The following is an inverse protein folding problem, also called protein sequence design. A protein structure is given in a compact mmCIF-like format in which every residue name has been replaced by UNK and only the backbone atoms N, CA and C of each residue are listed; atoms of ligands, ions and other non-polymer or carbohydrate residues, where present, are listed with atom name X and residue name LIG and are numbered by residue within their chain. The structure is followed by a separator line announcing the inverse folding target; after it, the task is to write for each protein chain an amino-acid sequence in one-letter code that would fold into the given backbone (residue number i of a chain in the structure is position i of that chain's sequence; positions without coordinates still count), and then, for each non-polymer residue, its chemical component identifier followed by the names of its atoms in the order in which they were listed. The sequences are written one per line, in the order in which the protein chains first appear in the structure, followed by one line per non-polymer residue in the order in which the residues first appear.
data_IF_641613331338
#
_entry.id   IF_641613331338
#
_cell.length_a   1.000
_cell.length_b   1.000
_cell.length_c   1.000
_cell.angle_alpha   90.00
_cell.angle_beta   90.00
_cell.angle_gamma   90.00
#
_symmetry.space_group_name_H-M   'P 1'
#
loop_
_entity.id
_entity.type
_entity.pdbx_description
1 polymer ?
#
# COMPACT_ATOMS: atom_id res chain seq x y z
N UNK A 1 30.36 7.95 -24.19
CA UNK A 1 29.35 8.28 -22.78
C UNK A 1 28.55 6.49 -22.84
N UNK A 2 28.02 5.99 -23.95
CA UNK A 2 26.96 5.33 -24.36
C UNK A 2 27.44 3.92 -24.03
N UNK A 3 28.79 3.32 -24.40
CA UNK A 3 29.18 2.19 -24.25
C UNK A 3 29.54 2.23 -22.34
N UNK A 4 30.04 2.96 -21.90
CA UNK A 4 30.60 3.13 -20.17
C UNK A 4 29.04 2.90 -19.31
N UNK A 5 27.73 3.30 -20.05
CA UNK A 5 26.77 3.28 -19.54
C UNK A 5 25.87 1.56 -19.78
N UNK A 6 26.68 1.29 -21.03
CA UNK A 6 26.29 -0.29 -21.49
C UNK A 6 27.01 -1.30 -20.22
N UNK A 7 28.49 -1.10 -20.03
CA UNK A 7 28.84 -1.93 -19.31
C UNK A 7 28.40 -1.44 -17.98
N UNK A 8 28.09 -0.74 -17.28
CA UNK A 8 27.52 -0.44 -16.08
C UNK A 8 26.77 -0.80 -15.54
N UNK A 9 25.56 -0.86 -17.05
CA UNK A 9 24.18 -1.71 -16.66
C UNK A 9 24.06 -3.22 -16.91
N UNK A 10 25.58 -3.66 -17.67
CA UNK A 10 25.68 -5.04 -17.59
C UNK A 10 26.27 -6.11 -16.23
N UNK A 11 27.06 -5.04 -15.34
CA UNK A 11 27.13 -5.29 -14.03
C UNK A 11 25.87 -5.22 -12.86
N UNK A 12 25.02 -4.71 -12.88
CA UNK A 12 23.77 -4.01 -12.05
C UNK A 12 23.29 -5.38 -11.66
N UNK A 13 22.56 -5.69 -10.51
CA UNK A 13 22.65 -6.69 -9.86
C UNK A 13 21.01 -6.26 -8.96
N UNK A 14 20.08 -7.10 -8.52
CA UNK A 14 18.87 -7.38 -7.47
C UNK A 14 18.66 -8.54 -7.04
N UNK A 15 18.34 -8.63 -6.02
CA UNK A 15 18.56 -10.10 -5.12
C UNK A 15 16.88 -10.49 -5.79
N UNK A 16 16.82 -11.70 -6.12
CA UNK A 16 15.95 -12.65 -6.06
C UNK A 16 15.84 -13.60 -5.40
N UNK A 17 15.55 -13.98 -4.53
CA UNK A 17 15.51 -14.89 -2.81
C UNK A 17 14.27 -15.55 -2.87
N UNK A 18 14.86 -17.20 -3.14
CA UNK A 18 13.71 -17.65 -2.84
C UNK A 18 14.10 -18.73 -1.96
N UNK A 19 13.24 -18.68 -1.20
CA UNK A 19 13.35 -19.25 0.18
C UNK A 19 14.12 -21.00 0.07
N UNK A 20 15.14 -21.36 0.71
CA UNK A 20 16.22 -23.38 0.23
C UNK A 20 17.12 -22.73 -0.70
N UNK A 21 16.89 -21.97 -1.39
CA UNK A 21 18.41 -21.95 -2.56
C UNK A 21 19.56 -21.41 -1.49
N UNK A 22 20.46 -22.19 -2.54
CA UNK A 22 21.53 -22.21 -1.10
C UNK A 22 22.64 -20.78 -1.58
N UNK A 23 22.33 -20.26 -2.46
CA UNK A 23 22.93 -19.01 -2.69
C UNK A 23 22.38 -17.38 -2.68
N UNK A 24 23.40 -16.34 -2.95
CA UNK A 24 23.15 -15.01 -2.26
C UNK A 24 21.64 -14.68 -3.17
N UNK A 25 20.90 -15.47 -4.36
CA UNK A 25 20.00 -14.95 -4.96
C UNK A 25 19.99 -13.56 -5.76
N UNK A 26 21.59 -13.04 -6.23
CA UNK A 26 21.93 -12.17 -6.95
C UNK A 26 21.20 -12.56 -8.88
N UNK A 27 20.81 -11.11 -9.61
CA UNK A 27 20.43 -11.57 -10.43
C UNK A 27 20.29 -10.05 -11.68
N UNK A 28 21.45 -10.39 -12.49
CA UNK A 28 21.55 -9.65 -13.27
C UNK A 28 20.74 -8.78 -14.11
N UNK A 29 20.49 -7.52 -14.04
CA UNK A 29 19.55 -6.90 -14.75
C UNK A 29 19.15 -7.18 -16.65
N UNK A 30 20.13 -7.07 -17.12
CA UNK A 30 20.36 -7.20 -18.00
C UNK A 30 19.86 -8.80 -18.71
N UNK A 31 20.29 -10.04 -18.31
CA UNK A 31 20.26 -11.18 -18.68
C UNK A 31 19.01 -12.54 -17.50
N UNK A 32 19.44 -11.69 -16.69
CA UNK A 32 18.19 -12.70 -15.50
C UNK A 32 16.78 -11.87 -15.36
N UNK A 33 16.32 -10.85 -15.52
CA UNK A 33 15.05 -10.19 -15.57
C UNK A 33 13.87 -11.23 -16.05
N UNK A 34 13.83 -11.78 -17.32
CA UNK A 34 13.18 -12.14 -17.76
C UNK A 34 12.95 -13.48 -17.29
N UNK A 35 13.80 -14.28 -16.81
CA UNK A 35 12.91 -15.00 -15.36
C UNK A 35 12.33 -15.20 -15.06
N UNK A 36 12.62 -13.79 -14.06
CA UNK A 36 12.25 -13.18 -12.93
C UNK A 36 10.57 -12.75 -13.20
N UNK A 37 10.91 -11.56 -14.21
CA UNK A 37 9.32 -11.71 -14.98
C UNK A 37 8.45 -12.90 -15.07
N UNK A 38 8.82 -14.10 -15.57
CA UNK A 38 8.27 -14.91 -15.60
C UNK A 38 7.69 -15.65 -14.74
N UNK A 39 8.71 -16.06 -13.56
CA UNK A 39 8.24 -16.74 -12.73
C UNK A 39 6.83 -15.69 -12.05
N UNK A 40 6.88 -14.49 -11.71
CA UNK A 40 6.09 -13.28 -11.34
C UNK A 40 4.40 -13.77 -12.06
N UNK A 41 4.93 -13.51 -13.51
CA UNK A 41 3.77 -13.96 -14.17
C UNK A 41 3.16 -15.17 -14.26
N UNK A 42 3.82 -16.12 -13.85
CA UNK A 42 2.96 -17.66 -13.77
C UNK A 42 2.41 -17.47 -12.39
N UNK A 43 3.50 -16.59 -11.15
CA UNK A 43 2.69 -16.47 -9.62
C UNK A 43 1.36 -15.28 -9.91
N UNK A 44 1.06 -14.50 -10.51
CA UNK A 44 -0.11 -13.41 -10.87
C UNK A 44 -1.11 -14.65 -11.75
N UNK A 45 -1.04 -15.66 -11.97
CA UNK A 45 -1.88 -16.71 -12.67
C UNK A 45 -2.09 -17.43 -11.87
N UNK A 46 -1.87 -17.33 -10.65
CA UNK A 46 -2.62 -18.27 -9.54
C UNK A 46 -3.88 -18.12 -9.52
N UNK A 47 -4.41 -19.17 -8.99
CA UNK A 47 -6.22 -19.38 -9.15
C UNK A 47 -6.58 -17.76 -7.92
N UNK A 48 -6.26 -17.83 -6.86
CA UNK A 48 -6.44 -16.58 -6.13
C UNK A 48 -5.32 -15.99 -5.87
N UNK A 49 -5.39 -14.69 -6.30
CA UNK A 49 -4.19 -13.84 -6.27
C UNK A 49 -4.54 -12.65 -5.56
N UNK A 50 -3.86 -11.77 -4.58
CA UNK A 50 -4.28 -10.74 -3.69
C UNK A 50 -2.68 -9.72 -3.51
N UNK A 51 -3.14 -8.61 -3.55
CA UNK A 51 -1.89 -7.89 -3.34
C UNK A 51 -2.09 -6.85 -2.27
N UNK A 52 -0.71 -6.88 -1.84
CA UNK A 52 -1.16 -5.65 -0.72
C UNK A 52 0.18 -4.24 -0.73
N UNK A 53 -0.85 -3.41 -0.80
CA UNK A 53 -0.02 -2.18 -1.35
C UNK A 53 -0.04 -1.35 0.16
N UNK A 54 1.37 -1.21 0.35
CA UNK A 54 1.81 0.00 1.78
C UNK A 54 2.32 0.93 1.26
N UNK A 55 2.28 1.96 2.07
CA UNK A 55 2.93 3.22 2.06
C UNK A 55 4.17 3.85 0.96
N UNK A 56 4.83 2.91 0.44
CA UNK A 56 5.80 2.92 -0.45
C UNK A 56 5.30 3.11 -1.84
N UNK A 57 3.87 2.50 -1.97
CA UNK A 57 3.27 2.55 -2.72
C UNK A 57 2.76 4.28 -3.55
N UNK A 58 2.87 4.93 -2.81
CA UNK A 58 1.82 6.36 -2.96
C UNK A 58 3.05 7.40 -2.71
N UNK A 59 4.49 7.15 -3.13
CA UNK A 59 5.24 7.85 -3.46
C UNK A 59 6.07 7.57 -4.13
N UNK A 60 6.74 8.29 -4.94
CA UNK A 60 7.69 8.08 -6.14
C UNK A 60 8.78 9.00 -6.35
N UNK A 61 9.28 9.11 -7.82
CA UNK A 61 10.74 9.64 -7.62
C UNK A 61 10.57 10.52 -9.54
N UNK A 62 10.13 11.65 -9.32
CA UNK A 62 9.61 12.26 -10.86
C UNK A 62 10.76 12.23 -11.90
N UNK A 63 12.13 12.41 -11.36
CA UNK A 63 13.61 12.47 -11.82
C UNK A 63 14.07 13.97 -11.12
N UNK A 64 13.81 14.57 -10.47
CA UNK A 64 14.15 15.80 -10.00
C UNK A 64 13.76 15.83 -8.30
N UNK A 65 13.25 14.74 -8.02
CA UNK A 65 12.46 14.92 -6.39
C UNK A 65 11.65 13.66 -5.88
N UNK A 66 11.54 13.45 -4.43
CA UNK A 66 10.31 12.68 -4.09
C UNK A 66 9.16 13.08 -4.72
N UNK A 67 7.95 12.47 -4.85
CA UNK A 67 6.42 13.05 -5.20
C UNK A 67 5.96 11.84 -4.65
N UNK A 68 4.01 12.47 -4.75
CA UNK A 68 3.07 11.89 -3.83
C UNK A 68 2.87 11.74 -2.24
N UNK A 69 3.05 10.47 -1.51
CA UNK A 69 3.27 11.15 0.07
C UNK A 69 4.07 10.56 0.38
N UNK A 70 4.93 11.04 1.47
CA UNK A 70 5.76 10.22 1.92
C UNK A 70 5.42 9.17 2.97
N UNK A 71 6.45 7.94 3.03
CA UNK A 71 5.89 7.44 4.55
C UNK A 71 5.97 7.81 5.72
N UNK A 72 5.69 6.90 6.40
CA UNK A 72 5.54 6.81 8.00
C UNK A 72 6.29 7.69 8.59
N UNK A 73 7.81 7.45 8.50
CA UNK A 73 8.78 7.67 9.14
C UNK A 73 8.82 9.34 9.01
N UNK A 74 9.44 9.65 7.88
CA UNK A 74 9.50 11.08 6.95
C UNK A 74 8.03 12.21 7.96
N UNK A 75 6.79 11.80 8.17
CA UNK A 75 5.34 12.00 8.44
C UNK A 75 5.70 12.35 9.76
N UNK A 76 6.09 10.93 10.31
CA UNK A 76 6.16 10.79 11.71
C UNK A 76 7.20 12.10 12.42
N UNK A 77 8.41 12.63 11.82
CA UNK A 77 9.50 13.41 11.88
C UNK A 77 8.69 14.36 11.60
N UNK A 78 8.21 14.93 10.57
CA UNK A 78 7.65 16.35 10.55
C UNK A 78 6.45 16.43 11.32
N UNK A 79 5.27 16.03 11.59
CA UNK A 79 4.27 16.27 12.77
C UNK A 79 5.24 16.67 14.20
N UNK A 80 6.00 15.38 14.42
CA UNK A 80 6.83 15.92 15.90
C UNK A 80 7.93 16.63 16.28
N UNK A 81 8.31 17.46 15.05
CA UNK A 81 9.02 18.11 14.87
C UNK A 81 8.93 19.63 15.89
N UNK A 82 9.62 20.47 16.67
CA UNK A 82 9.20 21.72 17.47
C UNK A 82 9.44 23.02 16.21
N UNK A 83 8.17 23.64 16.37
CA UNK A 83 8.10 24.73 15.62
C UNK A 83 8.21 26.07 16.27
N UNK A 84 8.44 27.10 15.69
CA UNK A 84 8.97 28.35 16.38
C UNK A 84 7.61 29.08 16.17
N UNK A 85 6.46 28.49 15.29
CA UNK A 85 5.10 29.11 15.37
C UNK A 85 4.21 28.18 15.19
N UNK A 86 2.38 28.73 16.13
CA UNK A 86 1.99 27.50 16.03
C UNK A 86 0.96 28.01 14.96
N UNK A 87 1.09 26.63 14.45
CA UNK A 87 0.28 25.97 13.02
C UNK A 87 -0.82 25.07 13.76
N UNK A 88 -1.95 25.06 13.45
CA UNK A 88 -3.13 24.54 13.12
C UNK A 88 -3.03 23.08 13.30
N UNK A 89 -2.04 22.61 12.23
CA UNK A 89 -2.24 21.35 11.71
C UNK A 89 -1.19 20.57 12.64
N UNK A 90 -0.32 21.46 13.84
CA UNK A 90 1.06 20.49 14.65
C UNK A 90 0.46 21.34 15.94
N UNK A 91 0.98 19.87 16.95
CA UNK A 91 1.40 20.23 18.50
C UNK A 91 1.75 21.48 18.75
N UNK A 92 1.24 22.63 19.49
CA UNK A 92 2.10 23.49 19.83
C UNK A 92 2.76 23.39 20.99
N UNK A 93 3.67 24.54 21.00
CA UNK A 93 4.67 24.52 22.57
C UNK A 93 4.17 24.06 23.83
N UNK A 94 2.65 24.29 24.14
CA UNK A 94 2.14 24.35 25.03
C UNK A 94 1.26 23.15 25.40
N UNK A 95 0.62 22.33 24.33
CA UNK A 95 0.09 21.36 24.28
C UNK A 95 1.61 19.75 24.45
N UNK A 96 2.48 20.09 24.09
CA UNK A 96 3.88 19.40 24.44
C UNK A 96 4.04 19.16 25.52
N UNK A 97 4.37 20.55 26.22
CA UNK A 97 4.50 20.35 27.75
C UNK A 97 3.57 19.76 28.31
N UNK A 98 2.45 20.37 28.22
CA UNK A 98 1.26 19.51 29.25
C UNK A 98 1.15 18.23 28.79
N UNK A 99 1.13 17.52 27.54
CA UNK A 99 1.42 16.37 27.47
C UNK A 99 2.59 15.25 27.90
N UNK A 100 3.80 16.46 28.21
CA UNK A 100 4.60 15.49 29.05
C UNK A 100 4.49 15.79 30.43
N UNK A 101 3.94 16.83 30.76
CA UNK A 101 4.17 16.93 32.57
C UNK A 101 3.00 16.49 32.89
N UNK A 102 1.75 16.33 32.14
CA UNK A 102 1.07 15.04 32.76
C UNK A 102 0.59 14.23 32.71
N UNK A 103 1.59 13.12 31.72
CA UNK A 103 1.57 12.11 31.16
C UNK A 103 2.94 11.31 30.69
N UNK A 104 3.81 11.88 31.02
CA UNK A 104 5.53 11.71 30.70
C UNK A 104 5.70 11.51 29.13
N UNK A 105 4.31 12.01 28.20
CA UNK A 105 4.57 11.43 26.92
C UNK A 105 5.65 12.32 26.22
N UNK A 106 6.63 12.64 25.75
CA UNK A 106 7.52 13.45 24.93
C UNK A 106 7.36 12.76 23.23
N UNK A 107 6.78 14.07 22.55
CA UNK A 107 6.76 13.83 21.12
C UNK A 107 7.76 13.30 20.42
N UNK A 108 9.12 14.06 21.23
CA UNK A 108 10.15 14.01 20.83
C UNK A 108 10.77 12.43 20.78
N UNK A 109 10.12 11.50 21.22
CA UNK A 109 10.94 9.98 21.20
C UNK A 109 11.02 9.54 19.84
N UNK A 110 11.71 8.61 20.61
CA UNK A 110 12.12 7.79 18.92
C UNK A 110 11.18 7.16 18.38
N UNK A 111 10.25 6.71 19.20
CA UNK A 111 9.07 5.83 18.83
C UNK A 111 8.02 6.74 18.06
N UNK A 112 7.67 7.68 18.62
CA UNK A 112 6.55 8.79 17.96
C UNK A 112 7.43 9.29 16.67
N UNK A 113 8.66 9.62 16.76
CA UNK A 113 9.08 10.33 15.65
C UNK A 113 9.21 9.60 14.11
N UNK A 114 9.37 8.15 14.77
CA UNK A 114 9.09 7.06 13.41
C UNK A 114 7.68 6.82 13.33
N UNK A 115 6.82 6.74 13.98
CA UNK A 115 5.46 5.88 13.79
C UNK A 115 4.68 6.83 14.45
N UNK A 116 3.36 7.57 13.53
CA UNK A 116 2.04 8.04 13.94
C UNK A 116 1.79 7.20 14.19
N UNK A 117 1.51 6.22 13.81
CA UNK A 117 0.61 4.80 14.12
C UNK A 117 0.63 4.47 15.48
N UNK A 118 2.03 4.74 16.19
CA UNK A 118 1.87 4.55 17.77
C UNK A 118 1.77 5.78 18.58
N UNK A 119 1.82 6.48 17.96
CA UNK A 119 1.29 7.88 18.48
C UNK A 119 -0.20 7.80 18.89
N UNK A 120 -0.46 7.58 17.78
CA UNK A 120 -2.25 7.83 17.51
C UNK A 120 -3.07 6.39 18.18
N UNK A 121 -2.04 5.24 18.80
CA UNK A 121 -2.34 4.23 19.58
C UNK A 121 -2.32 4.36 20.87
N UNK A 122 -1.57 5.14 21.58
CA UNK A 122 -1.62 5.45 22.74
C UNK A 122 -2.49 6.74 23.12
N UNK A 123 -2.68 7.35 22.47
CA UNK A 123 -3.85 8.35 22.94
C UNK A 123 -5.27 8.32 22.63
N UNK A 124 -5.34 6.79 21.61
CA UNK A 124 -6.38 6.72 21.45
C UNK A 124 -6.83 5.56 22.92
N UNK A 125 -5.63 5.45 23.61
CA UNK A 125 -5.80 3.99 24.88
C UNK A 125 -5.99 5.52 25.86
N UNK A 126 -5.31 6.33 26.03
CA UNK A 126 -5.79 7.27 27.22
C UNK A 126 -6.81 8.26 26.74
N UNK A 127 -7.55 8.39 26.00
CA UNK A 127 -9.64 8.84 25.59
C UNK A 127 -9.99 8.26 25.84
N UNK A 128 -9.78 6.69 25.96
CA UNK A 128 -10.43 6.01 26.82
C UNK A 128 -10.59 5.56 28.04
N UNK A 129 -9.63 5.95 28.99
CA UNK A 129 -9.62 5.58 30.03
C UNK A 129 -9.92 7.03 30.54
N UNK A 130 -9.80 8.16 30.01
CA UNK A 130 -10.05 9.59 30.09
C UNK A 130 -11.14 9.86 30.05
N UNK A 131 -12.06 9.86 29.51
CA UNK A 131 -14.09 9.38 29.21
C UNK A 131 -14.57 8.22 30.04
N UNK A 132 -13.79 7.28 30.83
CA UNK A 132 -14.38 6.76 32.08
C UNK A 132 -13.90 6.92 33.65
N UNK A 133 -13.15 8.27 33.23
CA UNK A 133 -12.32 8.41 35.01
C UNK A 133 -13.51 9.79 35.05
N UNK A 134 -13.26 10.27 36.53
CA UNK A 134 -14.04 11.03 36.98
C UNK A 134 -13.60 12.07 38.05
N UNK A 135 -12.37 11.67 38.32
CA UNK A 135 -11.18 12.38 38.98
C UNK A 135 -10.52 13.45 38.81
N UNK A 136 -10.18 14.55 39.25
CA UNK A 136 -8.94 15.56 39.03
C UNK A 136 -9.13 16.47 37.72
N UNK A 137 -7.98 16.51 36.93
CA UNK A 137 -7.99 17.21 35.70
C UNK A 137 -8.46 16.48 34.57
N UNK A 138 -9.46 15.51 34.93
CA UNK A 138 -9.77 14.83 33.11
C UNK A 138 -9.84 15.48 32.56
N UNK A 139 -10.61 16.81 32.65
CA UNK A 139 -11.84 17.48 31.24
C UNK A 139 -10.23 18.34 30.45
N UNK A 140 -9.05 17.95 30.94
CA UNK A 140 -7.97 18.98 30.41
C UNK A 140 -7.07 18.49 29.87
N UNK A 141 -6.85 16.70 30.45
CA UNK A 141 -6.17 15.99 29.75
C UNK A 141 -7.37 15.70 28.25
N UNK A 142 -8.38 15.02 28.72
CA UNK A 142 -9.27 15.10 27.72
C UNK A 142 -9.82 15.98 26.20
N UNK A 143 -9.16 17.06 26.88
CA UNK A 143 -9.12 17.93 25.79
C UNK A 143 -7.95 17.93 24.97
N UNK A 144 -6.49 18.09 25.48
CA UNK A 144 -5.35 17.80 25.37
C UNK A 144 -5.49 17.01 24.15
N UNK A 145 -5.48 15.69 24.48
CA UNK A 145 -5.75 14.68 23.72
C UNK A 145 -6.49 14.56 22.69
N UNK A 146 -7.79 14.92 22.85
CA UNK A 146 -8.60 15.02 21.45
C UNK A 146 -8.12 16.10 20.76
N UNK A 147 -7.69 17.50 20.81
CA UNK A 147 -6.32 18.24 20.20
C UNK A 147 -5.71 17.70 19.38
N UNK A 148 -4.86 16.56 20.44
CA UNK A 148 -3.62 16.46 19.21
C UNK A 148 -3.85 15.20 18.43
N UNK A 149 -5.11 14.55 18.18
CA UNK A 149 -5.91 13.48 17.73
C UNK A 149 -6.55 13.92 16.82
N UNK A 150 -7.08 15.28 16.58
CA UNK A 150 -7.80 15.82 15.73
C UNK A 150 -6.57 16.86 15.11
N UNK A 151 -5.55 16.78 15.62
CA UNK A 151 -4.22 17.33 14.74
C UNK A 151 -3.29 16.25 13.90
N UNK A 152 -3.42 15.48 14.42
CA UNK A 152 -2.70 14.31 13.72
C UNK A 152 -3.49 13.87 12.67
N UNK A 153 -4.52 13.38 12.77
CA UNK A 153 -5.80 13.84 11.68
C UNK A 153 -6.08 14.68 10.24
N UNK A 154 -5.66 15.66 11.38
CA UNK A 154 -5.74 16.92 10.20
C UNK A 154 -4.50 16.89 8.97
N UNK A 155 -3.46 16.80 10.25
CA UNK A 155 -1.87 16.56 9.27
C UNK A 155 -2.11 15.83 7.87
N UNK A 156 -2.25 14.16 8.92
CA UNK A 156 -2.75 13.23 7.60
C UNK A 156 -3.72 13.38 6.12
N UNK A 157 -5.09 13.62 6.76
CA UNK A 157 -5.60 14.32 5.30
C UNK A 157 -4.95 15.30 4.65
N UNK A 158 -4.55 16.46 5.37
CA UNK A 158 -3.49 17.82 4.45
C UNK A 158 -2.41 17.08 3.54
N UNK A 159 -1.57 15.78 4.01
CA UNK A 159 -1.37 15.10 3.36
C UNK A 159 -1.91 14.29 2.09
N UNK A 160 -2.69 13.70 2.20
CA UNK A 160 -3.45 12.70 1.45
C UNK A 160 -4.21 13.82 0.41
N UNK A 161 -4.25 14.93 0.64
CA UNK A 161 -4.77 15.94 -0.31
C UNK A 161 -4.55 17.15 -1.46
N UNK A 162 -3.25 17.52 -0.24
CA UNK A 162 -2.94 18.78 -0.76
C UNK A 162 -1.02 18.33 -1.04
N UNK A 163 -0.57 17.32 -1.47
CA UNK A 163 0.18 17.05 -2.17
C UNK A 163 0.73 17.36 -3.28
N UNK A 164 1.96 17.70 -3.92
CA UNK A 164 1.99 18.21 -5.71
C UNK A 164 1.49 17.21 -6.56
N UNK A 165 1.05 15.89 -6.56
CA UNK A 165 -0.63 15.48 -7.01
C UNK A 165 -1.41 16.15 -7.13
N UNK A 166 -2.06 17.15 -6.31
CA UNK A 166 -3.25 18.19 -6.33
C UNK A 166 -2.92 19.19 -7.51
N UNK A 167 -1.38 19.70 -7.22
CA UNK A 167 -0.61 20.58 -7.88
C UNK A 167 -0.58 20.33 -9.31
N UNK A 168 -0.83 19.17 -10.22
CA UNK A 168 -0.80 19.19 -11.41
C UNK A 168 0.17 17.71 -11.54
N UNK A 169 1.58 17.63 -10.22
CA UNK A 169 2.68 16.33 -10.64
C UNK A 169 1.21 14.99 -10.69
N UNK A 170 1.21 13.71 -12.03
CA UNK A 170 0.86 13.35 -12.12
C UNK A 170 1.65 11.36 -12.27
N UNK A 171 2.62 11.37 -11.39
CA UNK A 171 3.93 10.71 -11.77
C UNK A 171 2.74 9.32 -10.79
N UNK A 172 2.64 9.49 -9.28
CA UNK A 172 1.90 8.51 -8.85
C UNK A 172 0.61 8.09 -9.33
N UNK A 173 0.07 9.06 -10.04
CA UNK A 173 -1.12 8.64 -10.83
C UNK A 173 -1.08 7.60 -11.98
N UNK A 174 0.15 7.74 -12.70
CA UNK A 174 0.32 7.31 -13.69
C UNK A 174 0.67 5.70 -13.57
N UNK A 175 1.75 5.56 -12.73
CA UNK A 175 2.05 4.60 -11.80
C UNK A 175 0.63 3.25 -11.13
N UNK A 176 -0.09 4.07 -11.16
CA UNK A 176 -1.45 2.97 -10.27
C UNK A 176 -2.10 2.80 -11.33
N UNK A 177 -2.47 3.92 -12.97
CA UNK A 177 -2.91 3.36 -14.11
C UNK A 177 -2.16 2.36 -14.31
N UNK A 178 -1.15 2.72 -14.71
CA UNK A 178 -0.12 1.23 -15.20
C UNK A 178 -0.34 -0.08 -14.32
N UNK A 179 -0.55 -0.11 -13.36
CA UNK A 179 -0.09 -1.31 -12.38
C UNK A 179 -2.03 -1.55 -12.61
N UNK A 180 -3.14 -0.50 -12.64
CA UNK A 180 -4.18 -1.62 -13.14
C UNK A 180 -4.33 -1.76 -14.25
N UNK A 181 -3.50 -1.05 -15.00
CA UNK A 181 -3.73 -2.03 -16.62
C UNK A 181 -3.50 -3.21 -17.21
N UNK A 182 -2.49 -3.26 -16.12
CA UNK A 182 -1.08 -4.73 -16.34
C UNK A 182 -1.80 -5.70 -15.39
N UNK A 183 -2.53 -4.94 -14.38
CA UNK A 183 -3.33 -6.31 -13.07
C UNK A 183 -4.55 -6.97 -14.23
N UNK A 184 -5.23 -6.31 -14.86
CA UNK A 184 -6.51 -6.33 -15.52
C UNK A 184 -6.10 -7.40 -17.24
N UNK A 185 -4.73 -7.56 -17.22
CA UNK A 185 -4.27 -8.54 -18.55
C UNK A 185 -4.41 -9.83 -18.14
N UNK A 186 -4.39 -10.61 -16.64
CA UNK A 186 -4.45 -11.93 -15.89
C UNK A 186 -5.79 -12.78 -16.78
N UNK A 187 -5.52 -13.65 -16.99
CA UNK A 187 -6.51 -14.53 -17.51
C UNK A 187 -8.14 -14.16 -17.33
N UNK A 188 -8.99 -14.77 -17.86
CA UNK A 188 -10.27 -14.10 -17.81
C UNK A 188 -11.17 -15.16 -17.34
N UNK A 189 -10.61 -16.30 -17.50
CA UNK A 189 -11.04 -17.64 -16.45
C UNK A 189 -11.05 -17.76 -14.92
N UNK A 190 -9.50 -16.77 -14.67
CA UNK A 190 -9.46 -17.00 -13.10
C UNK A 190 -10.32 -16.01 -12.43
N UNK A 191 -10.79 -16.26 -10.63
CA UNK A 191 -10.89 -15.39 -9.81
C UNK A 191 -10.70 -13.62 -9.90
N UNK A 192 -11.38 -13.04 -9.68
CA UNK A 192 -11.16 -11.36 -9.79
C UNK A 192 -9.85 -11.45 -9.17
N UNK A 193 -9.20 -10.13 -9.32
CA UNK A 193 -7.50 -9.74 -7.98
C UNK A 193 -8.12 -8.97 -6.94
N UNK A 194 -7.72 -9.36 -5.98
CA UNK A 194 -7.82 -8.05 -4.97
C UNK A 194 -6.50 -7.71 -4.67
N UNK A 195 -7.09 -6.09 -4.45
CA UNK A 195 -6.19 -5.01 -3.71
C UNK A 195 -6.13 -4.72 -2.61
N UNK A 196 -5.57 -4.81 -1.51
CA UNK A 196 -5.62 -4.71 -0.11
C UNK A 196 -4.80 -3.57 -0.15
N UNK A 197 -4.77 -1.97 0.43
CA UNK A 197 -3.88 -1.59 1.17
C UNK A 197 -4.40 -0.72 2.26
N UNK A 198 -2.77 -0.75 3.20
CA UNK A 198 -2.99 -0.42 4.50
C UNK A 198 -3.22 1.96 4.35
N UNK A 199 -2.81 2.53 2.74
CA UNK A 199 -2.69 3.59 2.65
C UNK A 199 -4.18 4.12 2.94
N UNK A 200 -4.05 5.57 3.34
CA UNK A 200 -5.73 6.69 3.23
C UNK A 200 -5.40 6.97 2.15
N UNK A 201 -4.62 7.14 0.81
CA UNK A 201 -5.11 8.13 0.07
C UNK A 201 -6.32 7.25 -0.80
N UNK A 202 -6.54 8.18 -1.78
CA UNK A 202 -7.36 7.31 -2.83
C UNK A 202 -6.81 7.45 -4.27
N UNK A 203 -5.40 7.18 -4.10
CA UNK A 203 -4.51 6.99 -6.04
C UNK A 203 -5.45 5.59 -6.51
N UNK A 204 -5.87 4.37 -5.83
CA UNK A 204 -6.50 3.52 -5.91
C UNK A 204 -7.41 3.68 -6.95
N UNK A 205 -8.10 4.27 -6.04
CA UNK A 205 -9.79 4.67 -7.06
C UNK A 205 -9.77 5.67 -7.99
N UNK A 206 -8.90 6.73 -7.50
CA UNK A 206 -8.98 7.57 -8.51
C UNK A 206 -8.09 6.93 -10.16
N UNK A 207 -7.03 5.99 -9.99
CA UNK A 207 -6.93 5.76 -11.43
C UNK A 207 -7.92 4.54 -11.54
N UNK A 208 -8.64 3.87 -10.68
CA UNK A 208 -9.42 2.84 -11.58
C UNK A 208 -10.70 3.65 -11.90
N UNK A 209 -10.81 4.52 -11.65
CA UNK A 209 -11.55 5.90 -11.88
C UNK A 209 -11.22 6.38 -13.62
N UNK A 210 -10.57 6.35 -13.52
CA UNK A 210 -9.59 7.19 -14.56
C UNK A 210 -9.65 6.24 -15.88
N UNK A 211 -9.76 5.15 -15.37
CA UNK A 211 -9.64 3.43 -16.75
C UNK A 211 -10.92 3.59 -16.99
N UNK A 212 -12.10 3.83 -16.06
CA UNK A 212 -12.93 3.54 -16.15
C UNK A 212 -13.23 2.00 -15.78
N UNK A 213 -12.52 1.56 -15.24
CA UNK A 213 -12.19 0.10 -14.39
C UNK A 213 -13.28 -0.21 -13.39
N UNK A 214 -14.70 -0.89 -13.46
CA UNK A 214 -15.23 -1.05 -12.24
C UNK A 214 -14.54 -2.05 -11.30
N UNK A 215 -15.17 -1.49 -9.84
CA UNK A 215 -14.38 -2.10 -8.65
C UNK A 215 -15.49 -2.11 -7.71
N UNK A 216 -15.41 -2.67 -6.53
CA UNK A 216 -16.33 -2.84 -5.77
C UNK A 216 -15.14 -2.89 -4.10
N UNK A 217 -15.46 -1.65 -3.21
CA UNK A 217 -14.39 -1.21 -1.97
C UNK A 217 -15.27 -1.03 -0.80
N UNK A 218 -16.45 -2.14 -0.99
CA UNK A 218 -16.92 -2.40 0.71
C UNK A 218 -18.18 -1.15 0.52
N UNK A 219 -18.68 -0.27 -0.28
CA UNK A 219 -19.42 0.84 -0.22
C UNK A 219 -20.50 0.31 -1.06
N UNK A 220 -21.97 0.61 -0.80
CA UNK A 220 -22.86 0.72 -1.90
C UNK A 220 -23.81 1.99 -1.48
N UNK A 221 -24.62 2.34 -2.60
CA UNK A 221 -25.61 3.41 -2.98
C UNK A 221 -24.57 4.51 -4.14
N UNK A 222 -25.50 5.43 -4.91
CA UNK A 222 -24.97 6.31 -5.17
C UNK A 222 -25.11 7.19 -5.12
N UNK A 223 -25.92 7.88 -4.80
CA UNK A 223 -26.25 9.09 -3.77
C UNK A 223 -25.63 9.35 -2.18
N UNK A 224 -25.96 8.29 -1.76
CA UNK A 224 -25.58 8.04 -0.13
C UNK A 224 -24.55 6.31 -0.38
N UNK A 225 -23.35 6.68 -0.28
CA UNK A 225 -22.54 5.62 -0.33
C UNK A 225 -22.11 4.91 1.39
N UNK A 226 -22.54 4.06 1.57
CA UNK A 226 -22.54 3.24 2.70
C UNK A 226 -21.63 2.19 2.99
N UNK A 227 -20.63 1.91 3.87
CA UNK A 227 -20.24 0.51 3.83
C UNK A 227 -20.83 -0.49 3.64
N UNK A 228 -21.26 -1.52 3.05
CA UNK A 228 -21.93 -2.91 3.39
C UNK A 228 -21.14 -3.60 3.16
N UNK A 229 -20.35 -4.65 3.83
CA UNK A 229 -19.66 -5.67 3.12
C UNK A 229 -20.22 -6.83 2.23
N UNK A 230 -21.51 -6.64 2.37
CA UNK A 230 -22.11 -7.81 1.33
C UNK A 230 -21.27 -7.33 0.13
N UNK A 231 -21.01 -6.37 -0.47
CA UNK A 231 -20.28 -5.90 -1.68
C UNK A 231 -19.38 -6.67 -2.09
N UNK A 232 -18.37 -7.25 -1.39
CA UNK A 232 -17.35 -7.61 -1.59
C UNK A 232 -17.56 -9.46 -2.02
N UNK A 233 -19.07 -9.70 -2.10
CA UNK A 233 -19.29 -10.90 -2.67
C UNK A 233 -20.39 -10.60 -4.00
N UNK A 234 -20.41 -9.17 -4.37
CA UNK A 234 -20.99 -9.26 -5.57
C UNK A 234 -20.28 -9.35 -6.67
N UNK A 235 -20.78 -9.79 -7.87
CA UNK A 235 -19.67 -10.04 -9.40
C UNK A 235 -20.80 -8.73 -10.29
N UNK A 236 -19.83 -8.21 -10.68
CA UNK A 236 -20.28 -7.19 -12.12
C UNK A 236 -20.07 -8.71 -13.88
N UNK A 237 -21.30 -8.46 -14.16
CA UNK A 237 -22.06 -9.08 -15.04
C UNK A 237 -22.86 -7.99 -16.24
N UNK A 238 -22.28 -8.39 -17.60
CA UNK A 238 -23.08 -7.70 -18.72
C UNK A 238 -23.70 -8.52 -19.47
N UNK A 239 -24.75 -7.88 -20.02
CA UNK A 239 -25.58 -8.69 -20.40
C UNK A 239 -25.52 -8.58 -22.26
N UNK A 240 -24.96 -9.94 -22.42
CA UNK A 240 -24.56 -10.30 -24.01
C UNK A 240 -25.53 -10.17 -24.97
N UNK A 241 -26.67 -10.72 -24.53
CA UNK A 241 -28.12 -10.72 -25.54
C UNK A 241 -29.51 -10.58 -24.94
N UNK A 242 -29.87 -9.46 -25.24
CA UNK A 242 -31.26 -9.01 -24.39
C UNK A 242 -32.04 -10.25 -24.59
N UNK A 243 -32.17 -10.98 -25.56
CA UNK A 243 -33.15 -11.77 -26.25
C UNK A 243 -32.89 -13.44 -25.57
N UNK A 244 -31.84 -13.59 -25.07
CA UNK A 244 -31.62 -15.09 -24.68
C UNK A 244 -30.97 -15.32 -23.33
N UNK A 245 -30.99 -13.89 -22.56
CA UNK A 245 -30.36 -14.04 -20.94
C UNK A 245 -29.32 -14.48 -20.78
N UNK A 246 -28.44 -14.13 -21.76
CA UNK A 246 -26.74 -14.49 -21.38
C UNK A 246 -26.29 -13.71 -20.60
N UNK A 247 -25.46 -13.79 -19.64
CA UNK A 247 -24.59 -13.51 -18.65
C UNK A 247 -23.13 -13.80 -18.99
N UNK A 248 -22.50 -12.92 -18.96
CA UNK A 248 -20.61 -12.56 -19.06
C UNK A 248 -20.58 -11.84 -17.51
N UNK A 249 -19.46 -12.24 -16.80
CA UNK A 249 -18.59 -11.95 -15.92
C UNK A 249 -17.79 -10.94 -16.74
N UNK A 250 -17.81 -9.36 -15.84
CA UNK A 250 -17.22 -8.19 -16.21
C UNK A 250 -15.49 -8.69 -16.32
N UNK A 251 -14.70 -8.56 -16.88
CA UNK A 251 -13.45 -8.90 -16.70
C UNK A 251 -12.61 -8.07 -15.87
N UNK A 252 -13.04 -7.04 -16.70
CA UNK A 252 -12.13 -6.09 -15.51
C UNK A 252 -12.73 -5.67 -14.89
N UNK A 253 -12.55 -6.35 -13.56
CA UNK A 253 -13.24 -6.02 -12.33
C UNK A 253 -12.46 -6.11 -11.20
N UNK A 254 -11.95 -5.22 -10.32
CA UNK A 254 -11.41 -5.37 -9.06
C UNK A 254 -12.02 -5.40 -8.16
N UNK A 255 -11.62 -6.18 -6.51
CA UNK A 255 -11.92 -5.71 -4.84
C UNK A 255 -10.36 -4.92 -4.46
N UNK A 256 -11.18 -3.80 -3.92
CA UNK A 256 -10.08 -2.61 -3.29
C UNK A 256 -11.17 -3.01 -1.72
N UNK A 257 -9.99 -3.34 -1.26
CA UNK A 257 -10.07 -3.40 0.59
C UNK A 257 -8.83 -2.07 1.42
N UNK A 258 -9.17 -1.34 2.02
CA UNK A 258 -8.51 -0.34 2.24
C UNK A 258 -8.49 -0.57 3.97
N UNK A 259 -7.75 -1.83 4.90
CA UNK A 259 -7.57 -2.63 5.81
C UNK A 259 -7.55 -1.04 6.97
N UNK A 260 -7.18 -0.10 6.60
CA UNK A 260 -6.30 0.90 7.85
C UNK A 260 -7.56 2.42 7.73
N UNK A 261 -8.51 2.14 6.41
CA UNK A 261 -9.31 3.44 6.40
C UNK A 261 -8.80 4.09 5.46
N UNK A 262 -9.89 5.46 4.82
CA UNK A 262 -9.20 5.95 3.97
C UNK A 262 -9.69 7.62 4.40
N UNK A 263 -9.20 8.84 3.75
CA UNK A 263 -9.56 10.14 4.10
C UNK A 263 -10.96 10.27 3.27
N UNK A 264 -11.58 9.55 2.70
CA UNK A 264 -12.93 9.57 2.20
C UNK A 264 -13.71 9.32 3.40
N UNK A 265 -13.77 8.48 4.36
CA UNK A 265 -14.54 7.81 5.35
C UNK A 265 -15.26 8.36 6.37
N UNK A 266 -16.27 8.71 6.57
CA UNK A 266 -16.79 9.65 7.79
C UNK A 266 -17.82 8.34 8.68
N UNK A 267 -17.42 9.07 9.59
CA UNK A 267 -18.11 8.18 10.84
C UNK A 267 -20.04 9.13 11.03
N UNK A 268 -20.41 9.08 11.06
CA UNK A 268 -22.27 9.31 11.33
C UNK A 268 -23.09 9.17 12.11
N UNK A 269 -24.06 9.16 12.69
CA UNK A 269 -24.74 9.05 13.97
C UNK A 269 -25.91 8.14 13.40
N UNK A 270 -25.74 7.45 12.39
CA UNK A 270 -27.05 7.13 11.35
C UNK A 270 -26.62 4.82 11.90
N UNK A 271 -27.54 4.72 12.89
CA UNK A 271 -27.71 3.72 13.60
C UNK A 271 -27.05 2.34 12.92
N UNK A 272 -27.69 1.74 11.76
CA UNK A 272 -27.45 0.74 10.95
C UNK A 272 -26.17 0.67 10.31
N UNK A 273 -25.60 1.65 9.50
CA UNK A 273 -24.66 2.02 8.61
C UNK A 273 -23.80 2.93 8.85
N UNK A 274 -23.22 3.44 10.27
CA UNK A 274 -22.73 4.75 10.76
C UNK A 274 -21.63 5.39 9.85
N UNK A 275 -20.64 3.96 8.63
CA UNK A 275 -19.56 4.48 7.73
C UNK A 275 -20.29 4.90 6.57
N UNK A 276 -19.88 5.89 6.02
CA UNK A 276 -20.38 6.39 4.89
C UNK A 276 -19.20 6.82 3.82
N UNK A 277 -18.73 6.83 2.94
CA UNK A 277 -17.72 7.16 2.24
C UNK A 277 -18.29 8.63 1.44
N UNK A 278 -17.85 9.67 1.07
CA UNK A 278 -17.57 10.94 0.62
C UNK A 278 -16.76 11.39 -0.16
N UNK A 279 -16.65 12.33 -0.87
CA UNK A 279 -15.55 12.91 -1.71
C UNK A 279 -14.94 13.39 -0.30
N UNK A 280 -13.34 13.65 -0.64
CA UNK A 280 -12.26 14.14 0.60
C UNK A 280 -12.82 15.84 1.00
N UNK A 281 -13.85 15.41 2.33
CA UNK A 281 -14.35 16.35 2.49
C UNK A 281 -13.29 17.74 3.74
N UNK A 282 -14.45 18.57 3.47
CA UNK A 282 -13.77 20.00 4.33
C UNK A 282 -13.49 19.68 6.13
N UNK A 283 -13.93 18.71 6.48
CA UNK A 283 -13.65 18.34 8.11
C UNK A 283 -13.07 16.89 8.31
N UNK A 284 -12.14 17.62 8.75
CA UNK A 284 -11.01 16.28 8.69
C UNK A 284 -10.73 15.68 10.24
N UNK A 285 -11.57 16.45 10.97
CA UNK A 285 -11.67 15.85 12.52
C UNK A 285 -12.61 14.60 12.39
N UNK A 286 -13.64 13.92 11.31
CA UNK A 286 -14.25 12.98 10.98
C UNK A 286 -13.86 11.73 10.40
N UNK A 287 -12.61 11.98 9.88
CA UNK A 287 -12.28 11.11 8.63
C UNK A 287 -12.13 9.73 9.56
N UNK A 288 -11.92 8.56 9.56
CA UNK A 288 -11.67 7.33 9.69
C UNK A 288 -10.10 7.15 9.19
N UNK A 289 -9.75 7.31 10.26
CA UNK A 289 -8.28 6.93 9.87
C UNK A 289 -7.41 5.95 10.98
N UNK A 290 -7.04 4.69 10.67
CA UNK A 290 -6.53 3.49 12.08
C UNK A 290 -5.17 3.80 11.98
N UNK A 291 -4.62 3.39 13.67
CA UNK A 291 -5.33 2.24 14.59
C UNK A 291 -5.94 3.40 15.38
N UNK A 292 -7.45 2.91 16.15
CA UNK A 292 -8.41 2.97 16.86
C UNK A 292 -8.19 1.81 18.23
N UNK A 293 -7.46 2.62 18.82
CA UNK A 293 -6.93 1.27 20.06
C UNK A 293 -8.49 0.53 20.82
N UNK A 294 -9.49 2.39 20.82
CA UNK A 294 -10.27 1.80 22.06
C UNK A 294 -11.94 0.90 21.35
N UNK A 295 -11.55 0.32 20.23
CA UNK A 295 -12.47 -0.33 19.04
C UNK A 295 -11.57 -1.70 18.96
N UNK A 296 -10.08 -1.88 19.50
CA UNK A 296 -9.71 -3.25 20.08
C UNK A 296 -10.46 -4.00 20.72
N UNK A 297 -11.53 -3.19 21.85
CA UNK A 297 -12.17 -4.12 23.18
C UNK A 297 -13.34 -3.89 22.63
N UNK A 298 -13.96 -3.03 21.08
CA UNK A 298 -15.13 -3.76 20.29
C UNK A 298 -14.33 -4.19 18.74
N UNK A 299 -13.14 -5.36 19.16
CA UNK A 299 -12.70 -6.26 18.43
C UNK A 299 -13.97 -6.84 16.85
N UNK A 300 -14.74 -6.43 17.42
CA UNK A 300 -16.17 -6.58 16.22
C UNK A 300 -16.75 -5.51 15.42
N UNK A 301 -16.02 -4.34 15.66
CA UNK A 301 -16.94 -3.24 15.16
C UNK A 301 -16.43 -3.23 13.80
N UNK A 302 -17.21 -2.78 12.75
CA UNK A 302 -17.23 -2.34 11.60
C UNK A 302 -16.82 -0.94 11.17
N UNK A 303 -15.79 -0.51 10.27
CA UNK A 303 -15.57 -1.79 9.38
C UNK A 303 -14.37 -2.48 9.36
N UNK A 304 -13.42 -1.96 10.36
CA UNK A 304 -12.11 -2.68 10.10
C UNK A 304 -12.25 -4.32 10.40
N UNK A 305 -13.29 -4.81 11.35
CA UNK A 305 -12.98 -6.11 11.88
C UNK A 305 -13.92 -6.94 10.44
N UNK A 306 -14.43 -6.46 9.43
CA UNK A 306 -15.21 -7.10 7.95
C UNK A 306 -14.36 -6.66 7.05
N UNK A 307 -13.21 -5.78 7.07
CA UNK A 307 -11.92 -5.73 6.27
C UNK A 307 -10.82 -6.41 6.45
N UNK A 308 -10.54 -6.70 7.56
CA UNK A 308 -9.87 -7.91 8.01
C UNK A 308 -10.39 -9.57 8.07
N UNK A 309 -11.32 -9.75 7.91
CA UNK A 309 -12.12 -10.79 7.74
C UNK A 309 -11.54 -11.01 6.13
N UNK A 310 -12.09 -10.30 5.89
CA UNK A 310 -11.81 -10.48 3.89
C UNK A 310 -10.89 -10.52 3.73
N UNK A 311 -9.42 -9.82 4.48
CA UNK A 311 -8.00 -9.98 3.92
C UNK A 311 -7.65 -11.38 4.46
N UNK A 312 -7.98 -11.94 5.51
CA UNK A 312 -7.66 -13.20 6.15
C UNK A 312 -8.57 -14.48 5.12
N UNK A 313 -9.93 -14.21 4.91
CA UNK A 313 -10.32 -15.04 4.03
C UNK A 313 -10.08 -15.14 2.86
N UNK A 314 -9.34 -14.32 1.72
CA UNK A 314 -8.83 -14.18 0.40
C UNK A 314 -7.48 -15.01 0.44
N UNK A 315 -6.33 -14.67 1.30
CA UNK A 315 -5.40 -14.98 1.23
C UNK A 315 -5.13 -16.62 2.54
N UNK A 316 -5.64 -17.01 3.24
CA UNK A 316 -5.47 -18.23 4.00
C UNK A 316 -6.87 -19.21 3.41
N UNK A 317 -6.20 -19.66 2.48
CA UNK A 317 -6.77 -20.86 1.59
C UNK A 317 -5.78 -21.38 0.67
N UNK A 318 -6.16 -22.40 -0.19
CA UNK A 318 -5.69 -23.26 -1.30
C UNK A 318 -5.27 -22.26 -2.36
N UNK A 319 -4.42 -22.41 -3.60
CA UNK A 319 -3.86 -22.05 -4.14
C UNK A 319 -4.23 -20.68 -4.41
N UNK A 320 -3.16 -20.35 -3.22
CA UNK A 320 -3.81 -18.33 -3.07
C UNK A 320 -1.84 -18.06 -3.16
N UNK A 321 -1.67 -16.78 -3.92
CA UNK A 321 -0.63 -15.92 -3.77
C UNK A 321 -0.85 -14.93 -3.44
N UNK A 322 0.39 -14.14 -2.32
CA UNK A 322 0.15 -12.57 -1.77
C UNK A 322 1.46 -12.10 -2.70
N UNK A 323 1.07 -10.98 -2.60
CA UNK A 323 2.20 -9.73 -3.37
C UNK A 323 2.45 -8.70 -2.44
N UNK A 324 3.40 -8.55 -1.71
CA UNK A 324 3.16 -7.58 -1.11
C UNK A 324 4.58 -6.20 -1.76
N UNK A 325 3.67 -5.19 -1.78
CA UNK A 325 4.58 -3.91 -2.30
C UNK A 325 4.39 -2.62 -1.69
N UNK A 326 5.59 -1.48 -1.10
CA UNK A 326 5.48 -0.90 -0.46
C UNK A 326 5.03 -1.44 0.79
N UNK A 327 5.16 -2.04 1.65
CA UNK A 327 5.03 -2.36 2.93
C UNK A 327 6.12 -3.16 3.72
N UNK A 328 6.14 -2.76 4.64
CA UNK A 328 7.63 -3.01 5.23
C UNK A 328 7.78 -3.56 6.90
N UNK A 329 5.77 -4.41 6.32
CA UNK A 329 5.68 -5.30 7.45
C UNK A 329 5.97 -4.56 9.17
N UNK A 330 5.32 -3.62 9.28
CA UNK A 330 5.03 -2.81 10.54
C UNK A 330 3.71 -3.28 11.21
N UNK A 331 2.74 -3.72 10.21
CA UNK A 331 1.07 -4.09 11.14
C UNK A 331 1.48 -5.26 11.78
N UNK A 332 1.69 -5.69 12.93
CA UNK A 332 1.46 -6.93 13.61
C UNK A 332 0.28 -7.70 13.19
N UNK A 333 -0.89 -7.29 12.84
CA UNK A 333 -2.15 -8.01 12.59
C UNK A 333 -2.24 -8.47 11.07
N UNK A 334 -1.72 -7.46 10.50
CA UNK A 334 -1.25 -7.93 9.05
C UNK A 334 -0.62 -9.72 8.81
N UNK A 335 0.90 -8.72 9.95
CA UNK A 335 1.65 -10.09 9.63
C UNK A 335 1.09 -11.37 10.08
N UNK A 336 0.24 -11.33 11.42
CA UNK A 336 -0.17 -12.31 12.15
C UNK A 336 -1.21 -13.28 10.81
N UNK A 337 -1.89 -12.58 10.13
CA UNK A 337 -2.42 -13.21 9.05
C UNK A 337 -1.94 -13.75 7.60
N UNK A 338 -0.83 -13.01 7.87
CA UNK A 338 0.41 -13.95 6.29
C UNK A 338 0.47 -14.90 6.70
N UNK A 339 1.26 -15.17 8.39
CA UNK A 339 1.88 -16.19 9.10
C UNK A 339 0.69 -17.50 9.50
N UNK A 340 -0.62 -17.04 9.33
CA UNK A 340 -1.43 -18.34 8.83
C UNK A 340 -2.01 -18.50 7.58
N UNK A 341 -1.65 -17.55 6.76
CA UNK A 341 -1.99 -18.29 5.25
C UNK A 341 -0.43 -18.82 4.75
N UNK A 342 0.49 -18.79 5.48
CA UNK A 342 1.84 -19.39 5.40
C UNK A 342 1.80 -21.03 5.48
N UNK A 343 0.93 -21.52 6.84
CA UNK A 343 0.42 -22.91 6.94
C UNK A 343 -0.40 -23.03 6.31
N UNK A 344 -0.87 -23.19 4.69
CA UNK A 344 -1.45 -23.44 4.18
C UNK A 344 -0.74 -23.66 2.70
N UNK A 345 -0.33 -25.60 2.38
CA UNK A 345 0.62 -25.86 1.97
C UNK A 345 1.20 -25.07 0.31
N UNK A 346 0.16 -24.67 0.10
CA UNK A 346 -0.23 -24.31 -1.46
C UNK A 346 -0.34 -22.81 -1.74
N UNK A 347 -0.14 -22.04 -0.70
CA UNK A 347 -0.04 -20.17 -0.49
C UNK A 347 1.59 -20.01 -1.00
N UNK A 348 1.10 -19.11 -1.25
CA UNK A 348 3.04 -18.22 -1.67
C UNK A 348 3.06 -16.76 -1.32
N UNK A 349 4.18 -16.26 -0.52
CA UNK A 349 4.23 -14.94 -0.66
C UNK A 349 5.41 -14.26 -1.20
N UNK A 350 4.90 -13.65 -2.05
CA UNK A 350 6.03 -12.93 -2.69
C UNK A 350 6.38 -11.26 -2.64
N UNK A 351 7.36 -10.89 -2.15
CA UNK A 351 8.24 -9.52 -1.38
C UNK A 351 8.47 -9.13 -2.16
N UNK A 352 8.20 -7.43 -2.33
CA UNK A 352 9.00 -6.70 -2.97
C UNK A 352 9.77 -5.81 -1.85
N UNK A 353 11.02 -6.08 -0.87
CA UNK A 353 11.18 -5.13 -0.50
C UNK A 353 12.72 -5.38 -0.39
N UNK A 354 13.49 -4.35 0.63
CA UNK A 354 15.01 -4.86 0.48
C UNK A 354 15.32 -5.65 1.29
N UNK A 355 15.99 -6.83 0.87
CA UNK A 355 16.35 -8.12 1.45
C UNK A 355 17.25 -7.86 2.70
N UNK A 356 17.73 -6.59 3.11
CA UNK A 356 18.51 -6.60 3.80
C UNK A 356 18.04 -5.93 5.09
N UNK A 357 16.50 -5.64 5.28
CA UNK A 357 15.85 -5.25 6.52
C UNK A 357 15.82 -6.13 7.07
N UNK A 358 16.04 -5.65 9.00
CA UNK A 358 15.86 -6.22 9.91
C UNK A 358 14.57 -7.09 9.98
N UNK A 359 14.07 -7.30 11.25
CA UNK A 359 13.34 -7.45 12.03
C UNK A 359 12.22 -8.83 11.20
N UNK A 360 11.11 -8.36 10.83
CA UNK A 360 9.75 -9.39 10.05
C UNK A 360 10.64 -9.68 8.54
N UNK A 361 11.43 -9.17 7.99
CA UNK A 361 12.19 -9.78 7.02
C UNK A 361 12.73 -10.79 6.76
N UNK A 362 13.87 -10.77 8.18
CA UNK A 362 14.60 -11.30 8.28
C UNK A 362 14.28 -12.89 8.68
N UNK A 363 13.43 -12.28 9.87
CA UNK A 363 12.33 -13.88 10.40
C UNK A 363 11.92 -14.74 9.18
N UNK A 364 11.25 -13.84 8.03
CA UNK A 364 10.60 -14.87 6.75
C UNK A 364 11.99 -15.51 5.97
N UNK A 365 12.82 -14.09 5.69
CA UNK A 365 14.39 -14.59 5.33
C UNK A 365 14.60 -15.81 6.34
N UNK A 366 15.02 -16.58 7.33
CA UNK A 366 15.42 -17.30 8.10
C UNK A 366 14.28 -18.71 7.79
N UNK A 367 13.15 -18.69 7.66
CA UNK A 367 12.53 -19.66 7.17
C UNK A 367 12.68 -20.68 6.44
N UNK A 368 13.69 -20.03 4.87
CA UNK A 368 14.20 -20.53 4.13
C UNK A 368 12.92 -21.94 3.10
N UNK A 369 11.27 -20.95 3.58
CA UNK A 369 11.04 -22.00 2.49
C UNK A 369 11.05 -21.26 1.32
N UNK A 370 10.38 -22.23 0.41
CA UNK A 370 10.41 -22.32 -1.23
C UNK A 370 9.36 -21.64 -1.64
N UNK A 371 8.53 -21.45 -0.95
CA UNK A 371 6.94 -20.29 -1.15
C UNK A 371 7.36 -18.90 -0.65
N UNK A 372 7.96 -18.27 -0.18
CA UNK A 372 8.62 -17.01 0.32
C UNK A 372 9.43 -16.34 -0.81
N UNK A 373 9.43 -15.80 -1.83
CA UNK A 373 10.18 -15.04 -2.49
C UNK A 373 10.13 -13.56 -1.81
N UNK A 374 11.49 -13.09 -1.78
CA UNK A 374 11.96 -11.74 -1.73
C UNK A 374 12.43 -11.17 -2.64
N UNK A 375 12.15 -9.88 -3.29
CA UNK A 375 12.71 -9.01 -4.28
C UNK A 375 12.93 -7.70 -3.85
N UNK A 376 14.34 -7.93 -4.12
CA UNK A 376 14.84 -6.05 -3.98
C UNK A 376 16.31 -6.16 -4.25
N UNK A 377 16.74 -4.79 -3.55
CA UNK A 377 18.08 -4.54 -3.88
C UNK A 377 18.36 -3.72 -4.58
N UNK A 378 19.39 -2.96 -5.94
CA UNK A 378 19.62 -2.17 -6.56
C UNK A 378 18.56 -2.33 -7.91
N UNK A 379 18.36 -1.10 -8.04
CA UNK A 379 17.41 -1.01 -9.53
C UNK A 379 18.72 -0.75 -10.68
N UNK A 380 17.78 -1.05 -11.93
CA UNK A 380 18.17 -0.98 -13.17
C UNK A 380 19.06 0.53 -13.03
N UNK A 381 18.59 1.89 -12.85
CA UNK A 381 19.33 3.08 -12.91
C UNK A 381 19.35 3.66 -11.21
N UNK A 382 20.92 4.33 -11.25
CA UNK A 382 21.05 5.32 -10.39
C UNK A 382 19.84 5.74 -9.54
N UNK A 383 20.31 5.26 -7.99
CA UNK A 383 18.94 6.07 -7.07
C UNK A 383 17.82 5.46 -7.10
N UNK A 384 17.50 4.11 -7.97
CA UNK A 384 16.25 3.29 -7.90
C UNK A 384 16.66 2.11 -7.26
N UNK A 385 15.40 1.88 -6.68
CA UNK A 385 15.65 0.37 -6.19
C UNK A 385 14.59 -0.99 -6.42
N UNK A 386 15.06 -2.08 -6.82
CA UNK A 386 14.47 -3.11 -7.32
C UNK A 386 12.42 -3.17 -6.44
N UNK A 387 12.45 -2.68 -5.22
CA UNK A 387 11.23 -2.90 -4.57
C UNK A 387 11.03 -1.94 -4.48
N UNK A 388 10.53 -0.94 -5.39
CA UNK A 388 10.31 0.41 -5.68
C UNK A 388 8.92 0.19 -6.54
N UNK A 389 7.78 0.75 -6.33
CA UNK A 389 6.89 0.73 -7.39
C UNK A 389 7.02 1.15 -8.50
N UNK A 390 7.73 1.84 -8.94
CA UNK A 390 7.74 2.48 -10.30
C UNK A 390 8.58 1.46 -10.90
N UNK A 391 9.35 0.44 -10.15
CA UNK A 391 9.96 -0.47 -10.21
C UNK A 391 9.43 -1.93 -10.64
N UNK A 392 8.79 -2.05 -10.00
CA UNK A 392 7.79 -3.04 -9.73
C UNK A 392 6.92 -3.43 -10.89
N UNK A 393 5.96 -1.68 -11.07
CA UNK A 393 5.08 -1.59 -12.03
C UNK A 393 5.55 -2.08 -13.34
N UNK A 394 6.92 -1.15 -13.71
CA UNK A 394 7.33 -0.77 -15.05
C UNK A 394 8.18 -2.44 -15.46
N UNK A 395 9.45 -2.93 -14.39
CA UNK A 395 9.93 -3.76 -14.75
C UNK A 395 9.84 -4.93 -14.73
N UNK A 396 8.65 -5.55 -13.51
CA UNK A 396 8.59 -7.03 -13.24
C UNK A 396 7.04 -7.38 -13.44
N UNK A 397 6.38 -6.78 -13.41
CA UNK A 397 4.79 -6.73 -13.94
C UNK A 397 4.18 -7.16 -15.77
N UNK A 398 3.97 -8.04 -15.88
CA UNK A 398 3.29 -8.55 -16.89
C UNK A 398 3.33 -7.38 -18.57
N UNK A 399 4.20 -7.84 -19.27
CA UNK A 399 3.96 -6.40 -20.26
C UNK A 399 2.87 -6.70 -21.32
N UNK A 400 2.34 -5.65 -21.18
CA UNK A 400 1.80 -5.51 -22.66
C UNK A 400 1.85 -5.58 -24.07
N UNK A 401 1.19 -5.88 -24.75
CA UNK A 401 1.80 -6.22 -26.62
C UNK A 401 2.49 -5.36 -26.68
N UNK A 402 2.06 -3.86 -26.82
CA UNK A 402 2.82 -2.88 -27.26
C UNK A 402 4.22 -2.91 -26.46
N UNK A 403 4.19 -2.75 -25.36
CA UNK A 403 5.55 -2.70 -24.37
C UNK A 403 6.15 -3.66 -24.82
N UNK A 404 5.79 -5.10 -25.37
CA UNK A 404 6.86 -6.18 -25.89
C UNK A 404 7.40 -6.04 -27.04
N UNK A 405 6.48 -4.85 -27.89
CA UNK A 405 7.25 -4.99 -29.63
C UNK A 405 8.42 -4.17 -29.03
N UNK A 406 7.94 -3.16 -28.06
CA UNK A 406 8.83 -1.52 -28.29
C UNK A 406 10.58 -2.50 -27.70
N UNK A 407 10.23 -3.64 -26.47
CA UNK A 407 11.45 -3.88 -26.05
C UNK A 407 12.16 -5.18 -27.23
N UNK A 408 11.42 -5.74 -27.78
CA UNK A 408 12.39 -6.06 -28.68
C UNK A 408 12.57 -5.77 -30.47
N UNK A 409 11.81 -4.32 -30.49
CA UNK A 409 12.62 -3.36 -30.84
C UNK A 409 13.90 -2.53 -30.39
N UNK A 410 13.68 -2.52 -29.41
CA UNK A 410 15.01 -2.13 -28.34
C UNK A 410 16.10 -2.74 -28.56
N UNK A 411 16.36 -4.18 -28.49
CA UNK A 411 16.57 -5.46 -28.46
C UNK A 411 17.55 -5.74 -29.60
N UNK A 412 16.61 -5.47 -30.79
CA UNK A 412 17.34 -5.83 -31.90
C UNK A 412 18.16 -4.30 -32.35
N UNK A 413 17.95 -3.12 -32.11
CA UNK A 413 18.38 -2.04 -31.85
C UNK A 413 20.07 -2.17 -31.60
N UNK A 414 19.88 -2.22 -30.22
CA UNK A 414 21.24 -2.51 -29.35
C UNK A 414 22.10 -3.59 -30.06
N UNK A 415 21.81 -4.84 -30.54
CA UNK A 415 21.95 -5.72 -31.42
C UNK A 415 22.55 -5.66 -32.58
N UNK A 416 21.82 -4.69 -33.59
CA UNK A 416 22.12 -4.26 -34.57
C UNK A 416 23.59 -3.15 -34.29
N UNK A 417 23.61 -2.42 -33.58
CA UNK A 417 24.46 -1.18 -32.90
C UNK A 417 26.14 -1.54 -33.43
N UNK A 418 26.36 -0.94 -34.49
CA UNK A 418 27.76 -1.75 -35.19
C UNK A 418 29.13 -1.70 -33.51
N UNK A 419 29.51 -2.85 -33.46
CA UNK A 419 30.71 -2.87 -32.38
C UNK A 419 31.57 -2.25 -32.93
N UNK A 420 31.91 -1.36 -32.27
CA UNK A 420 33.22 -0.47 -32.56
C UNK A 420 34.32 -1.42 -32.67
N UNK A 421 35.15 -2.05 -33.68
CA UNK A 421 36.58 -2.39 -33.92
C UNK A 421 37.29 -1.61 -33.25
N UNK A 422 37.99 -2.48 -31.75
CA UNK A 422 39.22 -1.93 -31.53
C UNK A 422 40.29 -2.13 -32.69
N UNK A 423 40.42 -0.36 -32.81
CA UNK A 423 41.50 -0.33 -33.29
C UNK A 423 42.95 -0.21 -32.39
N UNK A 424 43.71 -1.18 -32.91
CA UNK A 424 44.94 -1.44 -32.37
C UNK A 424 45.62 0.16 -32.06
#
# INVERSE_FOLDING_TARGET
MTKIRADQEAERKFSFLKGGDAGPGEVAWLDGIDSVRKALADAMNAKNVAFLLGAGCSSSWNGDQEVGIPTMAPLATEFTKVRDHDDDLFPTTTERKELESLYGIKLGDEEYTRNLERLMELLFSMRFILRRSSHGNVEEGRRLVDSIIDKVRAFLWDKCTNGRFAQGDTTVHKLYETFYRKLVLRDRSLPRPWVFTTNYDVFNETAMDRLGLPYANGFSGVVERRFNPATFRYALAEQLDLSSRKWSAVDGFVYLCKLHGSITWTEDDHGLFPIRETTPGKDPGKVMIYPTPAKQNSSLGSPYSDLFREFQSRIVREQSVLFTMGYAFGDEHINNIIYQALTIPTFRLVIFVDPALEGEIAKLRALSDPRIWIIGGDGREDGRKAHYFDTIVEEFMPQRSAERIDDAVRKVLETMAPKKMDQE
#
